data_IF_030010466488
#
_entry.id   IF_030010466488
#
_cell.length_a   1.000
_cell.length_b   1.000
_cell.length_c   1.000
_cell.angle_alpha   90.00
_cell.angle_beta   90.00
_cell.angle_gamma   90.00
#
_symmetry.space_group_name_H-M   'P 1'
#
loop_
_entity.id
_entity.type
_entity.pdbx_description
1 polymer ?
#
# COMPACT_ATOMS: atom_id res chain seq x y z
N UNK A 1 -13.39 -11.23 1.09
CA UNK A 1 -12.20 -11.30 1.37
C UNK A 1 -11.45 -10.57 1.15
N UNK A 2 -10.66 -9.96 2.11
CA UNK A 2 -9.43 -8.58 1.44
C UNK A 2 -9.04 -8.91 0.69
N UNK A 3 -8.98 -8.16 -0.63
CA UNK A 3 -7.92 -8.08 -2.03
C UNK A 3 -6.64 -7.32 -1.27
N UNK A 4 -5.85 -7.89 -0.94
CA UNK A 4 -4.13 -7.44 -0.17
C UNK A 4 -3.49 -7.12 -1.37
N UNK A 5 -3.85 -7.25 -2.64
CA UNK A 5 -2.99 -7.13 -3.53
C UNK A 5 -3.30 -5.51 -4.20
N UNK A 6 -4.44 -5.20 -3.42
CA UNK A 6 -5.37 -3.57 -4.29
C UNK A 6 -5.01 -2.94 -2.60
N UNK A 7 -4.67 -1.05 -3.02
CA UNK A 7 -4.93 -0.33 -1.72
C UNK A 7 -6.04 -0.16 -1.88
N UNK A 8 -7.26 -0.74 -2.10
CA UNK A 8 -9.30 0.23 -2.26
C UNK A 8 -9.08 -0.15 -0.92
N UNK A 9 -9.05 -1.20 -0.08
CA UNK A 9 -9.35 -2.04 0.94
C UNK A 9 -8.91 -0.72 2.39
N UNK A 10 -7.97 0.11 2.02
CA UNK A 10 -7.31 1.07 2.79
C UNK A 10 -8.56 2.45 3.03
N UNK A 11 -9.18 2.61 2.01
CA UNK A 11 -10.22 3.66 1.66
C UNK A 11 -11.15 3.23 2.95
N UNK A 12 -11.48 2.81 3.56
CA UNK A 12 -12.01 2.38 4.47
C UNK A 12 -11.85 1.55 5.77
N UNK A 13 -10.63 1.78 5.89
CA UNK A 13 -9.67 1.17 7.13
C UNK A 13 -9.61 2.38 8.10
N UNK A 14 -8.59 2.35 9.35
CA UNK A 14 -8.49 3.61 10.06
C UNK A 14 -7.78 4.07 9.51
N UNK A 15 -7.79 5.30 10.36
CA UNK A 15 -6.94 6.72 10.13
C UNK A 15 -5.41 6.74 9.24
N UNK A 16 -5.01 5.59 9.73
CA UNK A 16 -3.79 5.25 9.31
C UNK A 16 -3.63 5.16 8.17
N UNK A 17 -4.69 4.11 7.76
CA UNK A 17 -4.79 3.35 6.62
C UNK A 17 -5.26 4.26 5.41
N UNK A 18 -6.45 5.39 5.70
CA UNK A 18 -6.50 6.29 5.01
C UNK A 18 -6.11 7.35 4.59
N UNK A 19 -5.12 7.72 5.91
CA UNK A 19 -3.67 8.46 4.70
C UNK A 19 -2.78 8.18 4.24
N UNK A 20 -2.32 6.57 4.61
CA UNK A 20 -1.78 6.21 3.90
C UNK A 20 -2.14 5.88 2.33
N UNK A 21 -3.47 5.68 1.85
CA UNK A 21 -4.01 5.46 0.85
C UNK A 21 -4.25 6.82 -0.04
N UNK A 22 -4.47 7.62 1.08
CA UNK A 22 -4.29 9.49 0.14
C UNK A 22 -2.78 9.83 -0.40
N UNK A 23 -2.18 9.31 0.72
CA UNK A 23 -0.57 9.79 0.45
C UNK A 23 -0.17 9.05 -1.00
N UNK A 24 -0.35 7.57 -1.19
CA UNK A 24 0.13 7.04 -2.16
C UNK A 24 -0.63 7.42 -3.79
N UNK A 25 -2.06 8.08 -3.15
CA UNK A 25 -2.57 8.01 -4.68
C UNK A 25 -2.24 9.45 -4.99
N UNK A 26 -1.80 10.54 -4.38
CA UNK A 26 -1.42 12.09 -4.35
C UNK A 26 -0.22 11.65 -4.72
N UNK A 27 0.83 11.01 -4.11
CA UNK A 27 1.98 10.74 -4.83
C UNK A 27 1.66 10.17 -6.63
N UNK A 28 0.89 9.59 -6.73
CA UNK A 28 0.89 8.40 -7.99
C UNK A 28 1.73 7.35 -8.05
N UNK A 29 2.08 6.76 -6.72
CA UNK A 29 3.27 6.15 -5.98
C UNK A 29 3.21 4.43 -6.96
N UNK A 30 2.06 4.11 -7.23
CA UNK A 30 1.83 2.91 -7.84
C UNK A 30 1.97 2.69 -8.99
N UNK A 31 1.52 3.68 -9.53
CA UNK A 31 1.27 4.38 -10.85
C UNK A 31 2.97 3.99 -11.70
N UNK A 32 3.97 5.18 -10.89
CA UNK A 32 5.06 5.19 -11.39
C UNK A 32 6.16 3.74 -11.20
N UNK A 33 5.75 2.89 -10.20
CA UNK A 33 6.32 1.74 -9.77
C UNK A 33 5.65 0.20 -10.63
N UNK A 34 4.85 0.14 -11.32
CA UNK A 34 4.07 -0.25 -11.98
C UNK A 34 4.96 -1.44 -12.63
N UNK A 35 6.06 -0.91 -13.38
CA UNK A 35 7.15 -2.10 -13.87
C UNK A 35 7.20 -3.33 -12.96
N UNK A 36 6.94 -2.93 -11.62
CA UNK A 36 7.50 -3.73 -10.60
C UNK A 36 6.51 -4.60 -10.18
N UNK A 37 5.51 -4.96 -10.40
CA UNK A 37 3.76 -4.95 -9.92
C UNK A 37 4.09 -4.63 -8.55
N UNK A 38 3.85 -3.27 -8.41
CA UNK A 38 3.93 -2.60 -6.60
C UNK A 38 2.63 -3.17 -5.62
N UNK A 39 3.11 -4.07 -4.46
CA UNK A 39 2.42 -4.30 -3.88
C UNK A 39 2.64 -3.90 -2.06
N UNK A 40 1.62 -2.84 -1.77
CA UNK A 40 2.06 -2.04 -0.61
C UNK A 40 1.86 -3.33 0.56
N UNK A 41 2.89 -3.43 1.49
CA UNK A 41 3.02 -4.50 2.75
C UNK A 41 3.28 -3.63 4.08
N UNK A 42 3.44 -4.38 5.01
CA UNK A 42 4.02 -4.03 6.42
C UNK A 42 2.70 -3.84 7.37
N UNK A 43 2.78 -3.37 8.72
CA UNK A 43 1.98 -3.38 9.40
C UNK A 43 0.79 -2.63 9.40
N UNK A 44 0.91 -1.22 9.01
CA UNK A 44 -0.61 -0.65 8.29
C UNK A 44 -1.46 -1.33 7.31
N UNK A 45 -1.10 -1.96 6.21
CA UNK A 45 -2.20 -2.25 5.81
C UNK A 45 -3.11 -3.46 6.18
N UNK A 46 -2.70 -4.47 7.04
CA UNK A 46 -3.10 -5.77 7.96
C UNK A 46 -3.92 -5.00 9.38
N UNK A 47 -3.56 -3.44 9.95
CA UNK A 47 -3.94 -3.24 10.91
C UNK A 47 -3.47 -3.90 12.04
N UNK A 48 -2.19 -3.93 12.14
CA UNK A 48 -1.15 -4.30 13.06
C UNK A 48 -0.64 -3.56 13.80
N UNK A 49 0.09 -1.61 12.82
CA UNK A 49 0.75 -0.91 13.49
C UNK A 49 1.04 -0.60 14.49
N UNK A 50 2.06 -0.31 14.92
CA UNK A 50 2.69 0.75 16.21
C UNK A 50 2.93 2.08 15.89
N UNK A 51 3.11 2.79 16.50
CA UNK A 51 3.56 4.39 16.53
C UNK A 51 4.71 4.51 15.35
N UNK A 52 5.75 3.42 15.62
CA UNK A 52 6.84 3.56 14.83
C UNK A 52 6.84 3.11 13.15
N UNK A 53 5.14 2.29 13.05
CA UNK A 53 4.99 1.59 12.31
C UNK A 53 5.90 2.48 11.04
N UNK A 54 6.41 2.04 9.89
CA UNK A 54 6.31 2.70 8.39
C UNK A 54 5.38 2.06 7.26
N UNK A 55 5.58 2.52 6.22
CA UNK A 55 5.03 1.75 4.75
C UNK A 55 6.14 1.24 3.49
N UNK A 56 6.26 0.19 3.60
CA UNK A 56 6.76 -0.49 2.66
C UNK A 56 5.79 -0.99 1.13
N UNK A 57 6.78 -0.96 -0.05
CA UNK A 57 6.52 -1.18 -1.18
C UNK A 57 7.18 -2.46 -1.38
N UNK A 58 6.76 -3.97 -1.83
CA UNK A 58 7.41 -4.41 -2.57
C UNK A 58 7.43 -4.78 -3.89
N UNK A 59 8.14 -5.19 -5.14
CA UNK A 59 8.01 -5.36 -6.17
C UNK A 59 8.54 -6.54 -6.63
N UNK A 60 8.49 -6.93 -7.73
CA UNK A 60 8.97 -8.31 -8.67
C UNK A 60 9.47 -7.43 -9.76
N UNK A 61 10.46 -7.43 -10.72
CA UNK A 61 10.42 -7.14 -11.83
C UNK A 61 9.78 -8.03 -12.87
N UNK A 62 8.61 -7.58 -13.46
CA UNK A 62 8.51 -7.95 -14.41
C UNK A 62 9.30 -8.42 -15.94
N UNK A 63 9.84 -9.05 -16.26
CA UNK A 63 10.85 -9.38 -17.70
C UNK A 63 9.50 -10.12 -18.41
N UNK A 64 9.09 -8.97 -19.16
CA UNK A 64 8.46 -9.38 -20.18
C UNK A 64 8.92 -10.46 -20.97
#
# INVERSE_FOLDING_TARGET
MIDFKSIEYLKNGNERQIAAYDSIQKLGLLKKLKPFDPILVGTIPIQVDIEDSDLDISGENILD
#
